data_IF_615581768215
#
_entry.id   IF_615581768215
#
_cell.length_a   1.000
_cell.length_b   1.000
_cell.length_c   1.000
_cell.angle_alpha   90.00
_cell.angle_beta   90.00
_cell.angle_gamma   90.00
#
_symmetry.space_group_name_H-M   'P 1'
#
loop_
_entity.id
_entity.type
_entity.pdbx_description
1 polymer ?
#
# COMPACT_ATOMS: atom_id res chain seq x y z
N UNK A 1 0.31 -32.19 -8.53
CA UNK A 1 1.03 -30.71 -9.81
C UNK A 1 -0.01 -29.21 -9.49
N UNK A 2 -0.95 -29.24 -10.14
CA UNK A 2 -1.97 -27.55 -9.96
C UNK A 2 -1.70 -27.15 -8.60
N UNK A 3 -2.62 -28.16 -7.40
CA UNK A 3 -2.13 -28.13 -5.80
C UNK A 3 -1.23 -27.12 -5.27
N UNK A 4 -0.14 -27.81 -5.99
CA UNK A 4 1.41 -28.00 -5.39
C UNK A 4 1.94 -26.31 -6.04
N UNK A 5 1.57 -26.12 -7.22
CA UNK A 5 1.88 -24.99 -7.60
C UNK A 5 1.01 -23.79 -6.73
N UNK A 6 -0.14 -23.91 -6.76
CA UNK A 6 -0.71 -22.91 -5.52
C UNK A 6 -0.42 -22.94 -4.47
N UNK A 7 0.24 -24.14 -3.56
CA UNK A 7 0.67 -23.67 -2.54
C UNK A 7 2.65 -23.52 -2.43
N UNK A 8 3.02 -23.63 -3.38
CA UNK A 8 3.83 -22.83 -3.76
C UNK A 8 4.34 -21.26 -4.02
N UNK A 9 2.93 -21.26 -4.27
CA UNK A 9 3.04 -19.63 -4.93
C UNK A 9 2.53 -18.78 -3.66
N UNK A 10 1.77 -19.49 -2.77
CA UNK A 10 1.26 -19.37 -1.56
C UNK A 10 2.13 -18.84 -0.35
N UNK A 11 3.06 -19.99 -0.02
CA UNK A 11 4.25 -19.81 0.46
C UNK A 11 4.86 -18.50 0.08
N UNK A 12 5.18 -18.49 -1.23
CA UNK A 12 6.17 -17.26 -2.07
C UNK A 12 5.41 -16.01 -1.30
N UNK A 13 3.95 -15.77 -1.11
CA UNK A 13 3.08 -14.37 -0.83
C UNK A 13 3.93 -14.63 1.19
N UNK A 14 3.82 -15.68 1.70
CA UNK A 14 4.21 -15.71 3.46
C UNK A 14 5.49 -15.55 3.51
N UNK A 15 6.55 -15.74 2.85
CA UNK A 15 7.64 -15.55 2.71
C UNK A 15 7.96 -14.08 2.43
N UNK A 16 7.47 -13.46 1.62
CA UNK A 16 6.89 -11.78 1.11
C UNK A 16 6.56 -10.74 1.96
N UNK A 17 5.67 -11.76 3.34
CA UNK A 17 5.59 -10.99 4.98
C UNK A 17 6.72 -11.10 5.54
N UNK A 18 7.96 -11.75 5.29
CA UNK A 18 8.65 -11.96 6.80
C UNK A 18 9.36 -11.44 7.32
N UNK A 19 9.57 -9.58 6.51
CA UNK A 19 9.56 -8.40 7.35
C UNK A 19 8.84 -8.08 8.62
N UNK A 20 8.06 -8.48 8.87
CA UNK A 20 7.01 -8.70 9.45
C UNK A 20 6.61 -9.49 10.86
N UNK A 21 7.09 -11.40 9.95
CA UNK A 21 6.95 -12.12 10.72
C UNK A 21 8.13 -12.45 11.87
N UNK A 22 9.16 -11.20 11.71
CA UNK A 22 10.33 -11.46 12.68
C UNK A 22 10.02 -10.12 14.14
N UNK A 23 8.59 -9.90 14.21
CA UNK A 23 7.75 -9.05 15.23
C UNK A 23 8.59 -7.84 15.27
N UNK A 24 9.06 -7.29 14.04
CA UNK A 24 9.25 -5.29 14.09
C UNK A 24 7.38 -5.13 13.37
N UNK A 25 6.72 -5.11 13.92
CA UNK A 25 5.36 -4.22 13.70
C UNK A 25 5.69 -3.21 13.13
N UNK A 26 6.51 -2.40 13.43
CA UNK A 26 6.99 -1.06 12.21
C UNK A 26 8.13 -0.99 11.48
N UNK A 27 7.77 -1.13 10.21
CA UNK A 27 9.48 -0.71 9.38
C UNK A 27 9.37 0.73 9.07
N UNK A 28 10.71 1.28 8.42
CA UNK A 28 10.57 2.29 7.87
C UNK A 28 9.79 2.16 6.50
N UNK A 29 9.38 3.02 6.23
CA UNK A 29 8.44 3.78 5.32
C UNK A 29 8.58 3.28 4.26
N UNK A 30 9.82 3.58 3.46
CA UNK A 30 10.53 3.26 2.20
C UNK A 30 11.06 1.55 2.24
N UNK A 31 10.70 0.94 2.93
CA UNK A 31 11.22 -1.09 3.18
C UNK A 31 10.06 -0.99 3.50
N UNK A 32 8.85 -0.61 3.96
CA UNK A 32 7.36 -0.97 4.31
C UNK A 32 6.38 -1.25 2.60
N UNK A 33 7.02 0.16 1.70
CA UNK A 33 6.22 0.15 0.77
C UNK A 33 6.67 -0.98 -0.23
N UNK A 34 8.35 -0.96 -0.09
CA UNK A 34 9.00 -2.34 -1.71
C UNK A 34 8.60 -3.46 -0.72
N UNK A 35 8.30 -3.81 0.87
CA UNK A 35 7.74 -5.37 1.46
C UNK A 35 6.10 -5.46 0.31
N UNK A 36 5.39 -4.70 0.58
CA UNK A 36 4.03 -4.33 0.58
C UNK A 36 4.24 -4.69 -1.07
N UNK A 37 4.85 -4.12 -1.73
CA UNK A 37 4.64 -4.02 -3.85
C UNK A 37 5.12 -6.01 -3.99
N UNK A 38 6.05 -6.37 -3.02
CA UNK A 38 6.38 -7.79 -2.72
C UNK A 38 5.26 -8.89 -2.81
N UNK A 39 4.64 -8.71 -1.38
CA UNK A 39 3.34 -9.50 -1.29
C UNK A 39 2.29 -9.02 -2.35
N UNK A 40 2.31 -8.12 -2.97
CA UNK A 40 0.87 -8.07 -3.90
C UNK A 40 1.27 -8.73 -5.49
N UNK A 41 3.24 -8.59 -5.95
CA UNK A 41 3.07 -9.24 -7.28
C UNK A 41 3.25 -10.72 -6.58
N UNK A 42 3.64 -11.19 -5.50
CA UNK A 42 3.43 -12.45 -5.11
C UNK A 42 2.27 -13.01 -5.32
N UNK A 43 1.30 -12.36 -4.24
CA UNK A 43 -0.30 -12.10 -4.27
C UNK A 43 -0.96 -12.93 -5.76
N UNK A 44 -0.30 -11.80 -6.60
CA UNK A 44 -0.76 -11.81 -8.36
C UNK A 44 -0.75 -13.14 -8.78
N UNK A 45 0.59 -13.56 -8.51
CA UNK A 45 1.16 -15.05 -9.15
C UNK A 45 0.66 -16.40 -8.55
N UNK A 46 0.04 -15.86 -7.43
CA UNK A 46 -1.09 -16.98 -6.29
C UNK A 46 -2.13 -16.82 -7.04
N UNK A 47 -2.96 -15.70 -7.27
CA UNK A 47 -4.28 -15.73 -8.19
C UNK A 47 -4.24 -16.65 -9.20
N UNK A 48 -3.20 -15.88 -9.94
CA UNK A 48 -3.04 -16.84 -11.11
C UNK A 48 -3.61 -18.56 -11.50
N UNK A 49 -2.08 -18.86 -10.27
CA UNK A 49 -2.51 -20.31 -9.79
C UNK A 49 -3.47 -20.91 -9.29
N UNK A 50 -4.46 -20.16 -8.91
CA UNK A 50 -5.42 -20.62 -7.72
C UNK A 50 -6.68 -20.63 -8.79
N UNK A 51 -6.27 -19.53 -9.80
CA UNK A 51 -7.47 -19.80 -11.17
C UNK A 51 -7.32 -20.85 -12.25
N UNK A 52 -6.05 -21.37 -12.79
CA UNK A 52 -5.60 -22.36 -13.35
C UNK A 52 -5.98 -23.56 -12.63
N UNK A 53 -5.61 -23.96 -11.61
CA UNK A 53 -5.98 -25.02 -10.66
C UNK A 53 -7.52 -25.16 -10.64
N UNK A 54 -8.19 -24.21 -10.18
CA UNK A 54 -9.83 -24.24 -9.83
C UNK A 54 -10.39 -24.73 -11.58
N UNK A 55 -10.04 -24.38 -12.43
CA UNK A 55 -10.34 -24.31 -13.99
C UNK A 55 -9.99 -26.09 -14.64
N UNK A 56 -8.91 -26.14 -14.20
CA UNK A 56 -8.44 -27.79 -14.29
C UNK A 56 -9.64 -28.69 -13.52
N UNK A 57 -9.44 -28.36 -12.46
CA UNK A 57 -10.36 -29.72 -11.31
C UNK A 57 -11.70 -29.34 -12.03
N UNK A 58 -12.39 -28.22 -12.60
CA UNK A 58 -13.77 -28.10 -12.84
C UNK A 58 -13.67 -29.06 -14.34
N UNK A 59 -12.56 -29.03 -15.23
CA UNK A 59 -12.64 -29.80 -16.65
C UNK A 59 -12.62 -31.20 -15.90
N UNK A 60 -12.02 -31.66 -15.63
CA UNK A 60 -11.78 -32.99 -14.55
C UNK A 60 -13.13 -33.67 -13.99
N UNK A 61 -13.78 -32.90 -13.39
CA UNK A 61 -15.13 -33.32 -12.74
C UNK A 61 -16.25 -32.82 -14.00
N UNK A 62 -15.79 -32.69 -15.01
CA UNK A 62 -17.00 -32.76 -16.26
C UNK A 62 -16.18 -34.18 -17.34
N UNK A 63 -15.50 -34.40 -17.11
CA UNK A 63 -14.60 -35.42 -17.97
C UNK A 63 -15.13 -36.74 -16.75
N UNK A 64 -14.88 -36.68 -16.06
CA UNK A 64 -15.55 -37.76 -14.40
C UNK A 64 -16.55 -38.48 -14.91
N UNK A 65 -17.85 -37.55 -15.29
CA UNK A 65 -18.73 -37.89 -15.48
C UNK A 65 -19.15 -39.06 -16.72
N UNK A 66 -18.08 -38.95 -17.49
CA UNK A 66 -18.27 -39.73 -18.90
C UNK A 66 -17.92 -41.12 -18.48
N UNK A 67 -17.30 -41.21 -17.24
CA UNK A 67 -16.76 -42.69 -17.09
C UNK A 67 -18.26 -43.87 -17.17
N UNK A 68 -17.98 -45.37 -16.69
CA UNK A 68 -19.15 -46.35 -16.22
C UNK A 68 -19.38 -45.41 -14.68
N UNK A 69 -20.59 -46.23 -14.04
CA UNK A 69 -21.03 -45.04 -12.90
C UNK A 69 -19.80 -45.45 -11.45
N UNK A 70 -19.27 -46.60 -11.41
CA UNK A 70 -18.15 -47.02 -10.48
C UNK A 70 -17.06 -45.96 -10.48
N UNK A 71 -15.87 -46.11 -11.25
CA UNK A 71 -14.89 -45.28 -11.73
C UNK A 71 -15.09 -44.02 -11.49
N UNK A 72 -16.74 -42.96 -12.14
CA UNK A 72 -16.90 -41.82 -12.29
C UNK A 72 -17.21 -41.41 -10.58
N UNK A 73 -17.60 -42.48 -9.71
CA UNK A 73 -18.40 -42.12 -8.19
C UNK A 73 -16.47 -41.33 -7.50
N UNK A 74 -15.75 -42.85 -8.00
CA UNK A 74 -14.28 -42.70 -6.92
C UNK A 74 -13.58 -41.57 -7.41
N UNK A 75 -13.36 -41.37 -8.66
CA UNK A 75 -12.56 -39.69 -9.01
C UNK A 75 -13.58 -38.35 -9.08
N UNK A 76 -14.91 -38.85 -8.72
CA UNK A 76 -15.65 -37.50 -8.28
C UNK A 76 -15.69 -36.77 -6.95
N UNK A 77 -15.51 -38.37 -5.99
CA UNK A 77 -15.03 -37.75 -4.65
C UNK A 77 -13.24 -37.62 -4.58
N UNK A 78 -12.45 -37.70 -4.94
CA UNK A 78 -10.92 -37.30 -5.27
C UNK A 78 -10.87 -36.06 -5.59
N UNK A 79 -11.56 -35.58 -6.69
CA UNK A 79 -11.81 -34.33 -6.95
C UNK A 79 -12.35 -33.39 -6.24
N UNK A 80 -13.64 -33.85 -5.54
CA UNK A 80 -13.90 -32.66 -4.52
C UNK A 80 -13.32 -32.46 -3.18
N UNK A 81 -12.38 -33.82 -3.01
CA UNK A 81 -11.28 -33.56 -1.96
C UNK A 81 -10.42 -32.17 -2.47
N UNK A 82 -9.28 -32.08 -4.12
CA UNK A 82 -8.41 -31.23 -4.20
C UNK A 82 -9.74 -30.18 -4.22
N UNK A 83 -10.95 -29.87 -4.37
CA UNK A 83 -11.49 -28.79 -4.57
C UNK A 83 -11.61 -28.22 -2.82
N UNK A 84 -11.88 -28.86 -2.29
CA UNK A 84 -11.80 -28.62 -0.65
C UNK A 84 -10.60 -27.83 -0.35
N UNK A 85 -9.32 -28.65 -1.08
CA UNK A 85 -8.01 -28.11 0.02
C UNK A 85 -7.64 -26.73 -1.20
N UNK A 86 -8.14 -26.65 -2.61
CA UNK A 86 -8.05 -25.56 -3.69
C UNK A 86 -8.73 -23.98 -2.32
N UNK A 87 -9.84 -24.57 -2.03
CA UNK A 87 -10.50 -23.36 -0.98
C UNK A 87 -9.78 -23.40 0.39
N UNK A 88 -9.21 -24.06 1.11
CA UNK A 88 -8.19 -23.89 1.78
C UNK A 88 -7.19 -22.47 1.73
N UNK A 89 -6.33 -23.32 0.27
CA UNK A 89 -5.44 -22.50 0.05
C UNK A 89 -6.24 -20.95 -0.56
N UNK A 90 -7.45 -20.77 -0.64
CA UNK A 90 -7.58 -19.49 -1.54
C UNK A 90 -8.38 -18.83 -0.27
N UNK A 91 -8.88 -19.23 0.42
CA UNK A 91 -8.99 -18.74 1.88
C UNK A 91 -7.27 -18.45 2.61
N UNK A 92 -6.68 -18.96 2.62
CA UNK A 92 -4.94 -18.37 3.31
C UNK A 92 -5.02 -17.07 2.51
N UNK A 93 -4.87 -17.39 0.91
CA UNK A 93 -4.59 -16.54 0.31
C UNK A 93 -4.90 -15.00 -0.11
N UNK A 94 -6.75 -14.70 0.65
CA UNK A 94 -7.11 -14.23 0.84
C UNK A 94 -6.88 -13.08 2.28
N UNK A 95 -6.97 -14.20 3.76
CA UNK A 95 -6.17 -13.68 4.61
C UNK A 95 -4.86 -12.40 4.57
N UNK A 96 -3.86 -13.11 3.98
CA UNK A 96 -2.75 -12.72 3.16
C UNK A 96 -2.59 -11.15 2.21
N UNK A 97 -3.55 -11.32 1.85
CA UNK A 97 -3.94 -10.28 1.05
C UNK A 97 -4.47 -9.18 2.02
N UNK A 98 -5.40 -9.46 2.82
CA UNK A 98 -6.38 -8.22 3.89
C UNK A 98 -5.10 -7.99 4.54
N UNK A 99 -4.10 -8.58 5.44
CA UNK A 99 -3.23 -8.48 5.67
C UNK A 99 -2.19 -6.96 5.26
N UNK A 100 -1.70 -7.25 3.52
CA UNK A 100 -1.31 -6.77 3.10
C UNK A 100 -1.80 -5.13 2.91
N UNK A 101 -3.28 -5.15 2.24
CA UNK A 101 -4.00 -4.52 2.31
C UNK A 101 -3.93 -3.42 3.74
N UNK A 102 -3.90 -4.23 4.66
CA UNK A 102 -4.34 -2.65 6.22
C UNK A 102 -2.74 -2.32 6.21
N UNK A 103 -1.34 -3.22 6.09
CA UNK A 103 -0.36 -2.43 6.14
C UNK A 103 -0.36 -1.48 4.97
N UNK A 104 -0.67 -1.83 4.11
CA UNK A 104 -0.90 -0.35 2.73
C UNK A 104 -1.29 0.80 3.04
N UNK A 105 -2.72 0.59 3.57
CA UNK A 105 -3.04 1.65 3.93
C UNK A 105 -2.85 2.45 5.64
N UNK A 106 -2.02 1.48 6.51
CA UNK A 106 -1.48 2.41 7.21
C UNK A 106 -0.21 3.20 6.80
N UNK A 107 0.95 2.67 5.54
CA UNK A 107 1.56 2.81 4.80
C UNK A 107 1.08 4.35 4.44
N UNK A 108 0.09 4.42 3.30
CA UNK A 108 -0.07 5.55 3.06
C UNK A 108 -0.64 6.70 3.91
N UNK A 109 -1.28 6.61 5.04
CA UNK A 109 -1.31 7.42 6.48
C UNK A 109 0.00 8.15 6.54
N UNK A 110 0.77 7.32 7.14
CA UNK A 110 2.26 7.74 7.35
C UNK A 110 2.70 8.79 6.12
N UNK A 111 2.81 8.42 5.06
CA UNK A 111 3.18 9.18 3.63
C UNK A 111 2.53 10.33 3.94
N UNK A 112 0.68 10.48 4.10
CA UNK A 112 0.37 11.95 3.99
C UNK A 112 0.70 12.71 5.33
N UNK A 113 1.08 12.10 6.40
CA UNK A 113 1.33 12.81 7.46
C UNK A 113 2.40 13.14 7.31
N UNK A 114 3.46 12.87 6.88
CA UNK A 114 4.87 13.43 6.59
C UNK A 114 4.53 14.51 5.61
N UNK A 115 4.00 14.79 4.35
CA UNK A 115 3.69 15.61 3.40
C UNK A 115 3.18 17.13 4.35
N UNK A 116 1.89 16.62 5.15
CA UNK A 116 1.21 17.45 6.24
C UNK A 116 2.21 18.40 6.85
N UNK A 117 2.96 17.48 7.86
CA UNK A 117 3.88 18.15 8.51
C UNK A 117 4.97 18.86 7.75
N UNK A 118 5.24 18.59 6.44
CA UNK A 118 6.51 19.34 5.72
C UNK A 118 5.46 20.47 5.14
N UNK A 119 4.54 20.33 5.01
CA UNK A 119 3.76 21.68 5.30
C UNK A 119 3.37 22.80 6.02
N UNK A 120 3.18 22.11 6.97
CA UNK A 120 3.19 22.69 8.16
C UNK A 120 4.43 23.46 8.94
N UNK A 121 5.32 22.57 9.03
CA UNK A 121 7.35 23.37 8.61
C UNK A 121 7.39 24.41 8.17
N UNK A 122 7.02 24.16 6.57
CA UNK A 122 7.19 25.81 5.61
C UNK A 122 6.23 26.54 5.85
N UNK A 123 4.39 26.41 6.04
CA UNK A 123 3.86 27.60 6.79
C UNK A 123 4.34 28.62 8.19
N UNK A 124 4.68 27.40 8.89
CA UNK A 124 5.39 28.11 10.12
C UNK A 124 6.72 29.48 9.13
N UNK A 125 7.53 28.43 8.39
CA UNK A 125 8.60 29.57 8.13
C UNK A 125 8.14 31.29 7.62
N UNK A 126 7.03 30.67 6.94
CA UNK A 126 6.20 31.96 6.22
C UNK A 126 6.22 33.18 7.38
N UNK A 127 5.75 32.40 8.72
CA UNK A 127 5.50 33.28 9.91
C UNK A 127 6.38 33.60 10.58
N UNK A 128 7.60 32.91 10.36
CA UNK A 128 9.19 33.43 11.03
C UNK A 128 9.74 34.48 9.61
N UNK A 129 9.61 34.30 8.76
CA UNK A 129 9.79 35.51 7.32
C UNK A 129 9.01 36.51 8.18
N UNK A 130 7.69 36.38 8.24
CA UNK A 130 7.06 37.70 8.01
C UNK A 130 6.75 38.56 9.70
N UNK A 131 8.00 38.16 10.29
CA UNK A 131 8.10 38.77 11.84
C UNK A 131 7.92 40.34 11.43
N UNK A 132 8.73 40.69 11.06
CA UNK A 132 9.15 42.19 10.66
C UNK A 132 7.92 43.11 10.57
N UNK A 133 6.81 42.49 9.78
CA UNK A 133 5.48 43.36 9.78
C UNK A 133 4.30 42.99 10.70
N UNK A 134 4.47 42.28 11.75
CA UNK A 134 3.40 42.62 12.93
C UNK A 134 3.76 43.54 13.75
N UNK A 135 5.08 44.35 13.70
CA UNK A 135 5.11 45.52 14.49
C UNK A 135 5.03 46.95 13.77
N UNK A 136 4.11 47.74 13.62
CA UNK A 136 4.17 48.64 13.08
C UNK A 136 4.72 49.94 13.37
N UNK A 137 5.44 50.10 14.29
CA UNK A 137 6.21 50.84 15.30
C UNK A 137 7.77 50.43 15.16
N UNK A 138 7.64 49.16 15.06
CA UNK A 138 9.58 48.80 14.31
C UNK A 138 9.39 49.31 12.77
N UNK A 139 8.35 48.34 12.06
CA UNK A 139 8.25 48.77 10.63
C UNK A 139 8.42 49.94 10.14
N UNK A 140 7.84 51.25 10.68
CA UNK A 140 8.23 52.53 10.56
C UNK A 140 9.59 53.26 10.27
N UNK A 141 10.08 52.24 11.69
CA UNK A 141 11.59 52.81 11.40
C UNK A 141 12.89 52.32 10.93
N UNK A 142 12.34 50.87 10.37
CA UNK A 142 13.23 50.53 9.41
C UNK A 142 13.51 51.24 7.68
N UNK A 143 14.83 51.12 7.54
CA UNK A 143 15.10 51.70 5.91
C UNK A 143 14.35 50.78 5.16
N UNK A 144 13.71 51.08 3.90
CA UNK A 144 13.22 50.92 3.11
C UNK A 144 13.90 49.48 1.97
N UNK A 145 14.95 48.87 2.39
CA UNK A 145 16.37 48.07 2.12
C UNK A 145 16.02 46.74 2.90
N UNK A 146 16.02 47.13 3.88
CA UNK A 146 15.53 46.11 5.00
C UNK A 146 13.92 45.40 5.01
N UNK A 147 12.82 45.97 4.91
CA UNK A 147 11.53 46.47 4.68
C UNK A 147 11.69 45.07 3.44
N UNK A 148 12.39 45.59 2.49
CA UNK A 148 12.38 44.93 0.87
C UNK A 148 12.71 44.08 1.21
N UNK A 149 13.79 43.37 1.81
CA UNK A 149 14.81 41.87 1.60
C UNK A 149 13.49 40.83 2.49
N UNK A 150 13.03 41.74 3.36
CA UNK A 150 12.05 40.75 4.55
C UNK A 150 10.78 40.39 3.58
N UNK A 151 10.24 41.42 2.76
CA UNK A 151 9.44 40.97 1.68
C UNK A 151 9.42 39.81 0.64
N UNK A 152 10.87 40.32 0.59
CA UNK A 152 11.49 38.73 -0.65
C UNK A 152 11.29 37.88 0.04
N UNK A 153 12.44 37.61 0.97
CA UNK A 153 11.89 36.39 1.95
C UNK A 153 10.97 35.74 2.49
N UNK A 154 9.87 36.57 2.78
CA UNK A 154 8.31 36.92 3.00
C UNK A 154 8.25 35.71 1.52
N UNK A 155 7.81 35.85 0.67
CA UNK A 155 7.01 35.86 -0.45
C UNK A 155 7.88 34.36 -0.77
N UNK A 156 9.48 34.48 -0.87
CA UNK A 156 9.85 32.95 -1.22
C UNK A 156 9.32 32.11 -0.22
N UNK A 157 9.29 32.02 1.15
CA UNK A 157 9.07 31.29 2.43
C UNK A 157 7.11 30.74 2.09
N UNK A 158 6.34 31.66 1.67
CA UNK A 158 4.74 31.59 1.20
C UNK A 158 5.01 30.51 -0.20
N UNK A 159 5.83 31.02 -1.71
CA UNK A 159 5.92 30.42 -2.24
C UNK A 159 6.12 28.58 -1.92
N UNK A 160 7.40 28.52 -0.97
CA UNK A 160 7.43 27.19 -0.85
C UNK A 160 6.45 26.51 -0.08
N UNK A 161 5.81 27.40 1.05
CA UNK A 161 4.64 26.83 1.69
C UNK A 161 3.46 26.19 1.16
N UNK A 162 2.86 27.28 -0.19
CA UNK A 162 1.79 26.79 -1.09
C UNK A 162 2.11 25.58 -1.68
N UNK A 163 3.23 25.80 -2.43
CA UNK A 163 3.66 24.83 -3.18
C UNK A 163 3.12 23.24 -2.04
N UNK A 164 3.96 22.84 -0.97
CA UNK A 164 3.93 22.19 -0.08
C UNK A 164 2.55 21.50 -0.04
N UNK A 165 1.52 22.44 0.84
CA UNK A 165 0.07 22.51 0.70
C UNK A 165 -0.31 22.07 -0.35
N UNK A 166 0.10 22.64 -1.44
CA UNK A 166 -1.06 21.76 -2.81
C UNK A 166 -0.03 20.54 -3.13
N UNK A 167 0.55 20.42 -2.77
CA UNK A 167 0.81 18.70 -2.96
C UNK A 167 0.62 17.50 -1.95
N UNK A 168 0.99 18.23 -0.68
CA UNK A 168 -0.24 17.05 0.36
C UNK A 168 -1.66 17.31 0.19
N UNK A 169 -2.23 18.62 0.00
CA UNK A 169 -3.64 18.36 -0.94
C UNK A 169 -3.96 17.24 -1.70
N UNK A 170 -2.71 17.38 -2.65
CA UNK A 170 -3.08 16.47 -4.02
C UNK A 170 -2.68 14.92 -3.60
N UNK A 171 -1.88 14.97 -2.86
CA UNK A 171 -1.20 13.38 -2.32
C UNK A 171 -2.92 13.16 -1.25
N UNK A 172 -3.58 13.92 -0.61
CA UNK A 172 -4.76 12.80 -0.12
C UNK A 172 -5.87 13.30 -0.60
N UNK A 173 -6.27 13.92 -1.12
CA UNK A 173 -7.14 13.77 -1.77
C UNK A 173 -7.40 12.62 -3.27
N UNK A 174 -5.76 12.27 -4.46
CA UNK A 174 -5.88 11.42 -5.17
C UNK A 174 -5.82 9.88 -4.34
N UNK A 175 -5.80 9.85 -3.54
CA UNK A 175 -5.58 8.29 -2.62
C UNK A 175 -6.70 7.98 -1.70
N UNK A 176 -7.57 8.62 -1.49
CA UNK A 176 -9.02 9.12 -0.68
C UNK A 176 -8.84 8.28 0.47
N UNK A 177 -8.20 8.50 1.03
CA UNK A 177 -7.64 8.46 2.48
C UNK A 177 -8.79 8.65 3.90
#
# INVERSE_FOLDING_TARGET
EKLQAVASAISKVAEAEGPWLMGVEELPLEETVTAIKTCEAAATVANTAVSVARMFIATKVVEAKRFSPGPSKETQEKLKGHQTELENYTKKLMDLKKTTASRKKAATMREAETEVQKAEELAKKVGEAAVIFQDDAKLLNLPSSEIRAAADETIKAEQAANTALVNARRFITQRQI
#
